data_IF_857818786494
#
_entry.id   IF_857818786494
#
_cell.length_a   1.000
_cell.length_b   1.000
_cell.length_c   1.000
_cell.angle_alpha   90.00
_cell.angle_beta   90.00
_cell.angle_gamma   90.00
#
_symmetry.space_group_name_H-M   'P 1'
#
loop_
_entity.id
_entity.type
_entity.pdbx_description
1 polymer ?
#
# COMPACT_ATOMS: atom_id res chain seq x y z
N UNK A 1 -0.08 -24.66 2.17
CA UNK A 1 -1.22 -23.79 2.21
C UNK A 1 -1.83 -24.18 0.95
N UNK A 2 -3.07 -25.09 0.45
CA UNK A 2 -3.05 -25.58 -0.67
C UNK A 2 -4.41 -24.68 -1.38
N UNK A 3 -4.33 -23.09 -1.96
CA UNK A 3 -4.97 -22.79 -2.60
C UNK A 3 -6.30 -23.20 -3.12
N UNK A 4 -7.32 -22.85 -2.63
CA UNK A 4 -8.49 -23.85 -3.24
C UNK A 4 -8.80 -22.93 -4.07
N UNK A 5 -8.74 -24.15 -5.63
CA UNK A 5 -8.79 -23.16 -6.95
C UNK A 5 -10.15 -22.79 -7.27
N UNK A 6 -10.34 -21.25 -7.34
CA UNK A 6 -11.58 -20.86 -7.96
C UNK A 6 -12.01 -19.87 -6.97
N UNK A 7 -12.18 -19.65 -5.09
CA UNK A 7 -12.40 -19.23 -4.43
C UNK A 7 -11.41 -17.48 -4.48
N UNK A 8 -10.42 -17.34 -5.69
CA UNK A 8 -9.79 -15.89 -5.28
C UNK A 8 -9.96 -15.73 -6.66
N UNK A 9 -10.64 -16.04 -7.25
CA UNK A 9 -11.05 -15.78 -8.89
C UNK A 9 -12.04 -14.36 -8.83
N UNK A 10 -11.11 -12.94 -8.75
CA UNK A 10 -12.71 -11.77 -9.02
C UNK A 10 -12.91 -11.63 -10.40
N UNK A 11 -12.87 -12.50 -11.44
CA UNK A 11 -13.37 -12.55 -12.87
C UNK A 11 -14.48 -13.75 -12.90
N UNK A 12 -15.74 -13.08 -13.63
CA UNK A 12 -16.91 -14.45 -13.65
C UNK A 12 -17.13 -14.52 -15.45
N UNK A 13 -17.39 -15.70 -15.43
CA UNK A 13 -18.02 -15.89 -17.28
C UNK A 13 -19.24 -14.98 -17.33
N UNK A 14 -19.24 -14.38 -18.18
CA UNK A 14 -21.00 -13.85 -18.60
C UNK A 14 -21.47 -14.71 -19.73
N UNK A 15 -22.11 -15.50 -19.52
CA UNK A 15 -22.32 -16.04 -21.03
C UNK A 15 -23.95 -15.73 -21.24
N UNK A 16 -23.78 -14.22 -22.63
CA UNK A 16 -24.80 -13.96 -23.42
C UNK A 16 -25.14 -15.19 -24.29
N UNK A 17 -26.77 -15.19 -23.70
CA UNK A 17 -28.05 -16.20 -24.39
C UNK A 17 -27.76 -16.32 -26.31
N UNK A 18 -26.56 -16.18 -26.95
CA UNK A 18 -26.78 -16.02 -28.26
C UNK A 18 -25.69 -16.02 -29.02
N UNK A 19 -24.20 -16.53 -28.85
CA UNK A 19 -22.89 -16.15 -29.35
C UNK A 19 -22.00 -16.85 -28.32
N UNK A 20 -21.72 -17.75 -29.16
CA UNK A 20 -20.55 -18.68 -28.44
C UNK A 20 -19.25 -18.11 -27.90
N UNK A 21 -19.02 -16.71 -27.65
CA UNK A 21 -17.92 -15.78 -26.90
C UNK A 21 -18.27 -15.54 -25.51
N UNK A 22 -17.23 -16.27 -24.22
CA UNK A 22 -17.45 -15.89 -23.19
C UNK A 22 -17.17 -14.43 -22.71
N UNK A 23 -17.95 -13.75 -22.08
CA UNK A 23 -17.15 -12.69 -22.07
C UNK A 23 -17.31 -12.71 -20.00
N UNK A 24 -15.75 -11.77 -20.26
CA UNK A 24 -15.00 -11.88 -19.09
C UNK A 24 -15.56 -10.42 -18.10
N UNK A 25 -15.98 -10.46 -16.91
CA UNK A 25 -16.40 -9.22 -16.48
C UNK A 25 -16.07 -9.69 -15.08
N UNK A 26 -15.63 -8.33 -14.25
CA UNK A 26 -15.35 -8.20 -13.07
C UNK A 26 -16.49 -8.73 -12.06
N UNK A 27 -16.60 -9.34 -11.16
CA UNK A 27 -17.08 -9.89 -10.04
C UNK A 27 -17.45 -9.04 -8.86
N UNK A 28 -17.97 -7.74 -8.48
CA UNK A 28 -18.58 -7.09 -8.06
C UNK A 28 -18.49 -7.33 -6.11
N UNK A 29 -19.46 -8.45 -6.21
CA UNK A 29 -19.05 -8.85 -4.22
C UNK A 29 -17.37 -9.19 -4.15
N UNK A 30 -16.77 -9.80 -5.03
CA UNK A 30 -15.12 -10.55 -4.80
C UNK A 30 -14.54 -9.54 -4.92
N UNK A 31 -14.69 -8.33 -5.84
CA UNK A 31 -13.79 -7.07 -5.76
C UNK A 31 -13.99 -7.09 -4.46
N UNK A 32 -15.25 -6.08 -4.09
CA UNK A 32 -15.23 -5.63 -2.95
C UNK A 32 -14.81 -6.49 -1.39
N UNK A 33 -15.21 -7.61 -1.44
CA UNK A 33 -14.32 -8.60 -0.50
C UNK A 33 -12.98 -8.41 -0.19
N UNK A 34 -12.17 -8.44 -1.70
CA UNK A 34 -10.71 -8.01 -1.96
C UNK A 34 -10.58 -6.62 -1.42
N UNK A 35 -11.46 -5.55 -1.62
CA UNK A 35 -10.66 -4.27 -1.24
C UNK A 35 -11.12 -4.31 0.30
N UNK A 36 -11.76 -4.53 0.70
CA UNK A 36 -12.25 -4.98 2.52
C UNK A 36 -10.67 -5.49 3.09
N UNK A 37 -10.62 -6.93 2.68
CA UNK A 37 -9.30 -7.46 3.12
C UNK A 37 -7.88 -6.76 2.64
N UNK A 38 -7.72 -5.90 1.36
CA UNK A 38 -6.52 -5.22 1.37
C UNK A 38 -6.52 -4.28 2.26
N UNK A 39 -7.55 -2.99 2.71
CA UNK A 39 -7.74 -1.98 3.79
C UNK A 39 -7.27 -2.90 4.86
N UNK A 40 -8.08 -4.40 5.14
CA UNK A 40 -7.59 -4.90 6.81
C UNK A 40 -6.01 -5.05 7.08
N UNK A 41 -5.71 -5.26 5.77
CA UNK A 41 -3.86 -5.65 5.69
C UNK A 41 -3.12 -4.74 5.78
N UNK A 42 -3.57 -3.41 5.03
CA UNK A 42 -2.80 -1.97 5.14
C UNK A 42 -3.17 -1.28 6.25
N UNK A 43 -4.19 -1.49 7.24
CA UNK A 43 -3.97 -1.05 8.70
C UNK A 43 -2.70 -2.23 9.37
N UNK A 44 -2.76 -3.52 9.80
CA UNK A 44 -2.14 -3.99 10.08
C UNK A 44 -0.19 -3.90 9.91
N UNK A 45 -0.02 -3.76 8.43
CA UNK A 45 0.75 -3.30 7.99
C UNK A 45 1.42 -1.42 8.07
N UNK A 46 0.59 -0.34 8.50
CA UNK A 46 0.61 0.50 8.90
C UNK A 46 1.02 0.66 10.93
N UNK A 47 0.43 -0.49 11.36
CA UNK A 47 0.53 -0.66 13.05
C UNK A 47 1.95 -1.23 12.57
N UNK A 48 2.24 -2.33 12.09
CA UNK A 48 3.71 -2.76 12.27
C UNK A 48 4.79 -1.80 11.58
N UNK A 49 4.55 -0.43 11.01
CA UNK A 49 5.45 0.15 10.20
C UNK A 49 5.79 1.05 11.51
N UNK A 50 4.69 1.46 12.47
CA UNK A 50 4.51 2.16 13.61
C UNK A 50 5.25 2.11 14.64
N UNK A 51 5.27 0.57 14.47
CA UNK A 51 5.72 0.20 15.89
C UNK A 51 7.72 -0.43 15.69
N UNK A 52 7.72 -0.63 14.65
CA UNK A 52 9.35 -0.85 13.77
C UNK A 52 9.90 0.26 13.38
N UNK A 53 9.69 1.63 13.00
CA UNK A 53 10.08 2.46 12.40
C UNK A 53 10.73 3.20 13.09
N UNK A 54 11.56 2.87 14.42
CA UNK A 54 12.32 3.59 15.50
C UNK A 54 10.90 4.45 16.00
N UNK A 55 11.30 5.95 16.88
CA UNK A 55 10.71 6.47 17.68
C UNK A 55 9.49 6.41 17.22
N UNK A 56 8.01 6.21 18.25
CA UNK A 56 6.87 6.22 18.03
C UNK A 56 6.39 7.57 17.56
N UNK A 57 6.00 7.16 15.52
CA UNK A 57 5.54 8.37 15.03
C UNK A 57 4.52 8.61 15.13
N UNK A 58 4.49 10.26 15.68
CA UNK A 58 3.05 10.85 16.49
C UNK A 58 2.08 10.97 15.51
N UNK A 59 1.16 10.27 15.41
CA UNK A 59 -0.21 9.78 14.45
C UNK A 59 -0.33 10.07 13.25
N UNK A 60 -0.25 11.50 13.21
CA UNK A 60 -0.08 12.32 11.58
C UNK A 60 1.31 11.79 10.67
N UNK A 61 2.29 10.89 11.12
CA UNK A 61 2.91 10.77 10.02
C UNK A 61 3.25 9.56 9.46
N UNK A 62 2.18 8.43 9.86
CA UNK A 62 2.15 7.52 9.15
C UNK A 62 1.02 7.35 7.54
N UNK A 63 -0.22 8.66 7.94
CA UNK A 63 -1.18 8.81 6.73
C UNK A 63 -0.25 9.87 5.84
N UNK A 64 0.58 10.44 6.32
CA UNK A 64 1.60 11.17 5.23
C UNK A 64 2.34 10.46 4.46
N UNK A 65 2.26 9.10 4.31
CA UNK A 65 3.41 8.57 3.01
C UNK A 65 3.10 8.68 1.79
N UNK A 66 3.74 8.96 1.12
CA UNK A 66 3.57 9.03 -0.34
C UNK A 66 4.11 8.30 -1.19
N UNK A 67 3.60 7.02 -1.73
CA UNK A 67 3.90 6.00 -2.19
C UNK A 67 4.96 6.79 -3.99
N UNK A 68 3.72 7.42 -4.63
CA UNK A 68 4.37 8.70 -5.92
C UNK A 68 4.56 9.55 -5.55
N UNK A 69 5.21 10.34 -6.91
CA UNK A 69 5.24 11.93 -6.81
C UNK A 69 4.10 12.38 -7.20
N UNK A 70 3.53 13.10 -7.15
CA UNK A 70 2.28 14.36 -7.67
C UNK A 70 3.51 15.17 -8.34
N UNK A 71 2.13 16.00 -8.46
CA UNK A 71 2.42 17.67 -9.33
C UNK A 71 2.76 18.61 -7.91
N UNK A 72 2.15 18.21 -6.95
CA UNK A 72 2.46 19.25 -6.07
C UNK A 72 3.38 18.58 -4.92
N UNK A 73 3.49 17.40 -5.04
CA UNK A 73 4.25 16.54 -3.67
C UNK A 73 4.96 15.57 -4.15
N UNK A 74 6.53 15.82 -4.10
CA UNK A 74 7.36 14.12 -4.03
C UNK A 74 6.63 12.92 -3.03
N UNK A 75 7.12 11.81 -3.38
CA UNK A 75 7.14 10.15 -2.88
C UNK A 75 7.93 10.87 -1.53
N UNK A 76 7.52 10.32 -0.48
CA UNK A 76 8.61 10.05 0.70
C UNK A 76 8.83 8.28 0.92
N UNK A 77 8.88 7.63 -0.23
CA UNK A 77 8.98 5.81 0.34
C UNK A 77 10.22 5.79 -0.64
N UNK A 78 11.32 5.02 -0.36
CA UNK A 78 12.03 4.53 -0.66
C UNK A 78 12.84 3.69 -0.13
N UNK A 79 14.20 2.55 -1.27
CA UNK A 79 14.72 1.43 -0.52
C UNK A 79 16.04 1.83 -0.60
N UNK A 80 16.49 1.96 0.29
CA UNK A 80 18.05 2.53 0.56
C UNK A 80 18.44 1.27 1.37
N UNK A 81 19.70 0.58 0.84
CA UNK A 81 20.57 -0.44 0.93
C UNK A 81 19.65 -2.07 1.61
N UNK A 82 18.70 -2.16 0.57
CA UNK A 82 17.84 -3.35 0.03
C UNK A 82 16.68 -3.08 1.64
N UNK A 83 16.46 -1.73 2.45
CA UNK A 83 15.15 -1.97 2.99
C UNK A 83 14.47 -1.02 2.70
N UNK A 84 13.22 -0.95 2.96
CA UNK A 84 12.33 0.29 3.06
C UNK A 84 12.87 0.91 3.74
N UNK A 85 12.51 2.73 3.48
CA UNK A 85 12.88 3.87 4.04
C UNK A 85 11.79 4.60 3.96
N UNK A 86 10.68 5.58 4.58
CA UNK A 86 9.64 6.91 4.71
C UNK A 86 11.03 8.09 5.27
N UNK A 87 10.94 9.33 4.51
CA UNK A 87 11.33 10.52 4.91
C UNK A 87 10.47 11.20 4.89
N UNK A 88 10.07 11.65 6.02
CA UNK A 88 9.07 12.75 6.09
C UNK A 88 9.70 14.31 6.56
N UNK A 89 9.52 15.38 6.31
CA UNK A 89 9.49 16.21 6.58
C UNK A 89 8.72 17.11 7.88
N UNK A 90 9.40 17.58 8.92
CA UNK A 90 8.37 17.73 9.38
C UNK A 90 8.57 19.49 9.73
N UNK A 91 7.35 19.78 9.21
CA UNK A 91 7.41 21.32 8.76
C UNK A 91 6.28 22.07 10.11
N UNK A 92 6.51 21.34 11.21
CA UNK A 92 6.17 22.60 12.05
C UNK A 92 8.38 23.44 12.79
N UNK A 93 9.09 22.76 12.49
CA UNK A 93 10.00 23.49 12.47
C UNK A 93 10.33 24.07 11.76
N UNK A 94 9.61 24.12 10.47
CA UNK A 94 9.96 25.00 9.53
C UNK A 94 9.30 26.49 10.13
N UNK A 95 8.52 26.47 10.60
CA UNK A 95 7.57 27.66 11.40
C UNK A 95 7.86 28.09 12.38
N UNK A 96 8.84 27.28 13.55
CA UNK A 96 9.59 27.71 14.66
C UNK A 96 10.85 28.08 14.78
N UNK A 97 11.69 27.35 14.09
CA UNK A 97 13.44 27.44 13.54
C UNK A 97 14.02 27.90 12.31
N UNK A 98 13.00 27.89 11.48
CA UNK A 98 13.19 28.35 9.82
C UNK A 98 14.26 27.52 9.24
N UNK A 99 14.04 25.95 9.34
CA UNK A 99 15.08 24.77 8.89
C UNK A 99 13.54 23.61 8.88
N UNK A 100 14.07 23.01 7.73
CA UNK A 100 13.45 22.06 7.14
C UNK A 100 14.22 20.79 8.21
N UNK A 101 13.85 20.00 9.10
CA UNK A 101 13.65 18.48 9.66
C UNK A 101 13.66 17.59 8.72
N UNK A 102 14.45 16.51 8.49
CA UNK A 102 14.05 15.21 8.01
C UNK A 102 14.20 14.29 9.06
N UNK A 103 12.97 13.35 9.26
CA UNK A 103 13.11 12.17 9.75
C UNK A 103 13.13 11.08 9.09
N UNK A 104 14.16 10.10 9.18
CA UNK A 104 14.43 9.30 8.25
C UNK A 104 13.93 7.77 9.39
N UNK A 105 13.28 6.86 8.53
CA UNK A 105 12.29 5.59 9.09
C UNK A 105 12.76 4.55 8.10
N UNK A 106 13.64 3.47 9.02
CA UNK A 106 14.07 2.48 7.53
C UNK A 106 13.28 1.76 8.64
N UNK A 107 12.92 0.19 7.97
CA UNK A 107 11.88 -1.24 8.52
C UNK A 107 13.36 -2.24 8.20
N UNK A 108 12.93 -3.01 9.06
CA UNK A 108 13.40 -4.48 9.26
C UNK A 108 13.63 -5.02 8.07
N UNK A 109 14.18 -5.53 7.82
CA UNK A 109 14.18 -6.45 6.27
C UNK A 109 12.86 -7.47 5.82
N UNK A 110 12.47 -8.21 6.86
CA UNK A 110 11.21 -8.88 6.71
C UNK A 110 10.16 -7.85 6.69
N UNK A 111 10.15 -6.82 7.05
CA UNK A 111 8.88 -5.86 7.22
C UNK A 111 9.40 -4.90 5.46
N UNK A 112 10.46 -4.69 5.66
CA UNK A 112 10.51 -4.07 3.60
C UNK A 112 10.66 -4.77 2.48
N UNK A 113 10.40 -6.33 2.85
CA UNK A 113 9.82 -7.22 1.84
C UNK A 113 8.24 -7.18 1.71
N UNK A 114 7.46 -7.39 2.90
CA UNK A 114 6.05 -7.03 2.44
C UNK A 114 5.81 -5.88 2.29
N UNK A 115 6.40 -5.24 2.44
CA UNK A 115 6.20 -3.46 2.19
C UNK A 115 6.68 -3.71 0.62
N UNK A 116 7.76 -4.08 0.05
CA UNK A 116 7.51 -4.20 -1.62
C UNK A 116 6.68 -4.90 -2.11
N UNK A 117 6.39 -5.97 -1.75
CA UNK A 117 5.52 -7.04 -2.12
C UNK A 117 3.76 -6.52 -2.69
N UNK A 118 3.80 -5.33 -1.25
CA UNK A 118 2.41 -4.97 -1.18
C UNK A 118 2.24 -3.49 -2.15
N UNK A 119 3.47 -2.97 -2.13
CA UNK A 119 3.28 -1.92 -3.23
C UNK A 119 3.57 -2.03 -4.68
N UNK A 120 4.28 -3.34 -5.09
CA UNK A 120 4.00 -3.97 -6.43
C UNK A 120 2.64 -4.97 -7.06
N UNK A 121 2.49 -5.56 -5.68
CA UNK A 121 1.54 -6.93 -6.24
C UNK A 121 0.11 -6.21 -6.07
N UNK A 122 -0.08 -5.64 -4.86
CA UNK A 122 -1.31 -5.31 -3.88
C UNK A 122 -1.98 -4.35 -4.80
N UNK A 123 -1.07 -2.88 -4.38
CA UNK A 123 -1.59 -1.36 -4.18
C UNK A 123 -2.21 -0.93 -5.83
N UNK A 124 -1.20 -1.44 -7.29
CA UNK A 124 -1.48 -1.41 -8.35
C UNK A 124 -3.00 -2.05 -8.98
N UNK A 125 -3.15 -3.19 -8.26
CA UNK A 125 -4.05 -4.17 -8.39
C UNK A 125 -5.76 -3.16 -7.85
N UNK A 126 -5.21 -3.11 -6.38
CA UNK A 126 -6.42 -2.19 -5.57
C UNK A 126 -6.86 -1.00 -6.21
N UNK A 127 -6.09 -0.12 -6.94
CA UNK A 127 -6.04 1.09 -7.34
C UNK A 127 -6.91 0.77 -8.88
N UNK A 128 -6.99 -0.45 -9.92
CA UNK A 128 -8.02 -0.37 -10.66
C UNK A 128 -9.13 -1.26 -10.64
N UNK A 129 -9.30 -1.92 -9.69
CA UNK A 129 -10.71 -2.55 -8.98
C UNK A 129 -11.40 -1.36 -8.49
#
# INVERSE_FOLDING_TARGET
>A
MLLEKGKWRLIEECRGSGSGSVQLQWADQRCKAYLARERQFLLKLMVAMHFTGGQPARSSELGSIKVQNSMVSNRNIFVINGRVAVVTTYDKSLKRRGKVEYVFRCFPDRLSQVIAQYLVYVLPFSRIL
#
